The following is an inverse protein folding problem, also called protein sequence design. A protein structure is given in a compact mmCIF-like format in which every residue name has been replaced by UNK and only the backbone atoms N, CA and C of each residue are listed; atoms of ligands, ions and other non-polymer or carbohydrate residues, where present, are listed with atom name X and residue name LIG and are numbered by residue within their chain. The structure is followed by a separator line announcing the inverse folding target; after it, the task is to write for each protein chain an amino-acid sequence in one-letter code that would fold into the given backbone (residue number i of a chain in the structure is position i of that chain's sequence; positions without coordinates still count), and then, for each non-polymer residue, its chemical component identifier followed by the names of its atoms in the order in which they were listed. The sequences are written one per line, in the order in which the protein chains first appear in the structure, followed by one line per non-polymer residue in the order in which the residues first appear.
data_IF_726255582362
#
_entry.id   IF_726255582362
#
_cell.length_a   1.000
_cell.length_b   1.000
_cell.length_c   1.000
_cell.angle_alpha   90.00
_cell.angle_beta   90.00
_cell.angle_gamma   90.00
#
_symmetry.space_group_name_H-M   'P 1'
#
loop_
_entity.id
_entity.type
_entity.pdbx_description
1 polymer ?
#
# COMPACT_ATOMS: atom_id res chain seq x y z
N UNK A 1 19.88 41.08 -48.44
CA UNK A 1 20.21 40.64 -46.95
C UNK A 1 19.85 41.13 -45.87
N UNK A 2 19.01 41.79 -45.12
CA UNK A 2 19.03 42.22 -43.61
C UNK A 2 19.06 41.83 -42.84
N UNK A 3 20.03 41.41 -41.76
CA UNK A 3 20.28 40.74 -40.65
C UNK A 3 19.16 41.28 -39.35
N UNK A 4 19.23 40.18 -38.69
CA UNK A 4 18.54 39.99 -37.21
C UNK A 4 19.04 40.79 -36.27
N UNK A 5 17.88 41.05 -35.93
CA UNK A 5 17.48 41.26 -34.09
C UNK A 5 16.32 40.74 -33.49
N UNK A 6 15.93 40.39 -32.49
CA UNK A 6 15.17 39.81 -31.91
C UNK A 6 15.35 40.29 -30.23
N UNK A 7 14.58 41.68 -29.74
CA UNK A 7 14.66 42.02 -28.49
C UNK A 7 13.90 40.80 -27.65
N UNK A 8 14.79 40.91 -26.31
CA UNK A 8 14.79 39.89 -25.51
C UNK A 8 14.18 40.52 -24.24
N UNK A 9 12.94 40.03 -24.16
CA UNK A 9 11.62 40.55 -22.49
C UNK A 9 12.11 39.85 -21.33
N UNK A 10 12.76 40.54 -20.63
CA UNK A 10 13.19 39.85 -19.24
C UNK A 10 11.88 40.11 -18.67
N UNK A 11 11.07 38.84 -17.90
CA UNK A 11 10.10 38.48 -17.39
C UNK A 11 10.52 38.43 -15.95
N UNK A 12 10.92 39.30 -14.94
CA UNK A 12 11.62 39.16 -13.29
C UNK A 12 10.00 38.15 -12.74
N UNK A 13 9.94 37.09 -12.28
CA UNK A 13 9.20 36.25 -11.38
C UNK A 13 9.95 36.77 -9.76
N UNK A 14 8.83 37.16 -9.20
CA UNK A 14 8.74 36.84 -7.65
C UNK A 14 9.45 35.58 -6.98
N UNK A 15 10.68 35.69 -6.11
CA UNK A 15 10.65 34.70 -5.25
C UNK A 15 9.99 34.57 -3.99
N UNK A 16 8.96 34.14 -3.58
CA UNK A 16 8.45 34.02 -2.30
C UNK A 16 9.05 32.82 -1.41
N UNK A 17 9.68 32.94 -0.09
CA UNK A 17 10.18 32.65 0.72
C UNK A 17 9.23 31.93 1.74
N UNK A 18 9.45 31.13 2.15
CA UNK A 18 8.91 29.83 2.71
C UNK A 18 9.22 30.11 4.28
N UNK A 19 8.22 30.84 4.48
CA UNK A 19 8.34 30.80 6.57
C UNK A 19 8.41 29.63 7.21
N UNK A 20 9.37 30.00 8.03
CA UNK A 20 9.68 28.94 9.16
C UNK A 20 8.27 29.14 10.16
N UNK A 21 7.96 27.75 10.27
CA UNK A 21 6.65 27.66 11.07
C UNK A 21 7.17 26.92 12.73
N UNK A 22 7.60 27.72 13.42
CA UNK A 22 7.90 26.66 14.96
C UNK A 22 6.69 26.73 15.77
N UNK A 23 6.26 25.22 15.91
CA UNK A 23 5.30 24.88 16.85
C UNK A 23 5.90 24.05 17.74
N UNK A 24 6.31 24.66 19.24
CA UNK A 24 6.40 23.97 20.29
C UNK A 24 5.01 24.03 20.80
N UNK A 25 4.82 22.30 21.46
CA UNK A 25 4.20 22.50 22.75
C UNK A 25 4.08 21.02 23.59
N UNK A 26 4.78 20.64 24.07
CA UNK A 26 4.72 19.64 25.68
C UNK A 26 3.31 19.61 25.94
N UNK A 27 2.87 18.24 25.96
CA UNK A 27 1.51 18.10 27.20
C UNK A 27 1.93 17.05 27.97
N UNK A 28 2.46 17.41 29.16
CA UNK A 28 2.44 16.58 29.96
C UNK A 28 1.06 16.02 30.50
N UNK A 29 0.82 14.62 30.54
CA UNK A 29 -0.51 14.12 31.34
C UNK A 29 0.05 13.45 32.77
N UNK A 30 -0.87 13.80 33.32
CA UNK A 30 -0.90 13.42 34.88
C UNK A 30 -0.77 11.73 35.03
N UNK A 31 0.09 11.15 35.48
CA UNK A 31 0.41 9.90 36.61
C UNK A 31 -0.79 9.79 37.27
N UNK A 32 -1.85 8.63 36.64
CA UNK A 32 -2.71 8.26 37.51
C UNK A 32 -2.40 6.67 38.21
N UNK A 33 -2.04 6.53 38.87
CA UNK A 33 -2.08 5.04 40.01
C UNK A 33 -3.23 4.36 39.99
N UNK A 34 -2.79 3.07 39.37
CA UNK A 34 -3.98 2.65 39.20
C UNK A 34 -3.35 1.34 40.19
N UNK A 35 -4.08 0.56 40.78
CA UNK A 35 -3.87 -0.74 41.34
C UNK A 35 -3.37 -1.79 40.72
N UNK A 36 -2.84 -2.48 41.21
CA UNK A 36 -2.65 -4.34 40.24
C UNK A 36 -4.17 -5.00 39.96
N UNK A 37 -4.58 -4.90 38.82
CA UNK A 37 -5.54 -6.05 38.82
C UNK A 37 -4.59 -7.34 38.27
N UNK A 38 -5.06 -8.99 38.76
CA UNK A 38 -4.50 -9.58 38.79
C UNK A 38 -4.31 -10.13 37.47
N UNK A 39 -3.76 -10.18 36.78
CA UNK A 39 -3.30 -10.58 35.48
C UNK A 39 -3.31 -12.38 34.88
N UNK A 40 -4.52 -12.47 34.66
CA UNK A 40 -5.24 -13.79 34.16
C UNK A 40 -4.66 -13.58 33.29
N UNK A 41 -3.57 -14.35 33.07
CA UNK A 41 -2.89 -14.70 31.47
C UNK A 41 -3.36 -15.96 30.59
N UNK A 42 -5.01 -15.60 30.36
CA UNK A 42 -5.73 -16.58 29.71
C UNK A 42 -4.62 -16.19 28.20
N UNK A 43 -3.55 -17.76 28.04
CA UNK A 43 -3.17 -17.82 26.88
C UNK A 43 -3.84 -18.12 26.06
N UNK A 44 -4.13 -17.35 25.12
CA UNK A 44 -5.76 -17.58 24.09
C UNK A 44 -4.37 -18.38 22.85
N UNK A 45 -4.62 -19.60 22.94
CA UNK A 45 -4.02 -20.44 22.40
C UNK A 45 -5.04 -21.31 21.13
N UNK A 46 -5.92 -20.09 20.33
CA UNK A 46 -7.01 -19.98 19.70
C UNK A 46 -6.59 -20.32 18.04
N UNK A 47 -5.65 -20.13 17.82
CA UNK A 47 -4.89 -20.30 16.49
C UNK A 47 -4.72 -21.70 15.91
N UNK A 48 -5.33 -23.18 16.80
CA UNK A 48 -4.41 -24.32 16.40
C UNK A 48 -5.49 -25.48 15.60
N UNK A 49 -6.60 -24.66 15.27
CA UNK A 49 -7.54 -25.48 14.34
C UNK A 49 -8.08 -24.81 13.47
N UNK A 50 -7.83 -24.13 12.34
CA UNK A 50 -8.25 -23.31 11.31
C UNK A 50 -8.49 -24.51 10.34
N UNK A 51 -9.51 -24.51 9.20
CA UNK A 51 -9.93 -25.25 8.57
C UNK A 51 -9.32 -25.02 7.50
N UNK A 52 -8.45 -26.19 7.02
CA UNK A 52 -7.58 -25.88 5.64
C UNK A 52 -8.01 -26.82 4.82
N UNK A 53 -9.58 -27.35 4.10
CA UNK A 53 -9.91 -28.02 3.37
C UNK A 53 -10.11 -27.33 2.26
N UNK A 54 -9.81 -25.66 2.37
CA UNK A 54 -9.81 -24.97 1.15
C UNK A 54 -9.04 -24.44 0.31
N UNK A 55 -7.59 -24.49 1.38
CA UNK A 55 -6.33 -23.31 1.51
C UNK A 55 -5.65 -23.89 -0.04
N UNK A 56 -5.26 -22.76 -0.62
CA UNK A 56 -4.35 -22.57 -1.38
C UNK A 56 -2.76 -23.66 -1.34
N UNK A 57 -2.32 -24.28 -1.80
CA UNK A 57 -0.62 -24.94 -1.54
C UNK A 57 -0.02 -24.02 -0.76
N UNK A 58 0.56 -22.34 -1.37
CA UNK A 58 1.04 -21.74 -1.18
C UNK A 58 0.57 -20.87 0.66
N UNK A 59 -0.44 -20.93 0.88
CA UNK A 59 -1.08 -20.62 1.96
C UNK A 59 -0.76 -21.04 3.36
N UNK A 60 -0.83 -22.60 3.18
CA UNK A 60 -0.35 -23.25 4.75
C UNK A 60 0.71 -22.58 5.41
N UNK A 61 1.93 -23.50 4.48
CA UNK A 61 3.02 -22.50 5.07
C UNK A 61 3.52 -21.29 5.12
N UNK A 62 2.78 -19.94 4.50
CA UNK A 62 2.73 -18.51 4.81
C UNK A 62 1.85 -18.36 6.06
N UNK A 63 0.76 -18.82 6.23
CA UNK A 63 -0.13 -18.82 7.81
C UNK A 63 0.58 -19.82 8.69
N UNK A 64 1.59 -20.38 9.11
CA UNK A 64 2.30 -20.98 9.66
C UNK A 64 3.46 -20.24 10.09
N UNK A 65 4.25 -19.75 9.00
CA UNK A 65 5.14 -18.31 9.48
C UNK A 65 4.98 -17.34 10.45
N UNK A 66 3.72 -17.01 9.92
CA UNK A 66 3.14 -15.24 9.98
C UNK A 66 2.58 -16.13 11.93
N UNK A 67 1.70 -16.84 12.28
CA UNK A 67 1.45 -17.18 13.46
C UNK A 67 2.69 -17.85 14.51
N UNK A 68 3.56 -18.41 14.26
CA UNK A 68 4.95 -18.50 14.93
C UNK A 68 5.94 -16.98 15.14
N UNK A 69 5.52 -15.89 14.44
CA UNK A 69 6.11 -14.86 15.01
C UNK A 69 5.04 -14.45 16.33
N UNK A 70 5.76 -13.70 17.02
CA UNK A 70 5.76 -13.22 18.25
C UNK A 70 4.85 -12.01 18.03
N UNK A 71 4.09 -11.33 17.51
CA UNK A 71 3.16 -10.22 17.27
C UNK A 71 2.11 -9.86 18.09
N UNK A 72 1.32 -11.15 19.27
CA UNK A 72 0.89 -10.51 20.37
C UNK A 72 -0.67 -11.22 19.74
N UNK A 73 -1.80 -11.45 20.53
CA UNK A 73 -2.88 -11.78 20.08
C UNK A 73 -3.76 -11.08 19.66
N UNK A 74 -3.56 -9.81 19.73
CA UNK A 74 -4.44 -9.41 18.27
C UNK A 74 -3.83 -9.51 17.14
N UNK A 75 -2.52 -9.86 16.53
CA UNK A 75 -2.14 -10.30 15.11
C UNK A 75 -2.85 -11.16 14.72
N UNK A 76 -3.37 -12.81 15.69
CA UNK A 76 -3.95 -13.91 15.30
C UNK A 76 -5.03 -13.71 14.85
N UNK A 77 -5.98 -12.75 15.04
CA UNK A 77 -7.22 -12.20 15.25
C UNK A 77 -7.35 -11.21 13.47
N UNK A 78 -6.01 -10.56 13.28
CA UNK A 78 -6.05 -9.89 12.38
C UNK A 78 -5.71 -10.84 10.99
N UNK A 79 -5.05 -11.78 11.37
CA UNK A 79 -4.82 -13.20 10.29
C UNK A 79 -6.45 -14.11 10.25
N UNK A 80 -6.98 -14.52 11.19
CA UNK A 80 -8.16 -14.83 11.21
C UNK A 80 -9.23 -13.69 10.46
N UNK A 81 -9.02 -12.81 10.46
CA UNK A 81 -10.23 -11.50 9.73
C UNK A 81 -9.46 -12.02 7.82
N UNK A 82 -8.19 -11.99 7.80
CA UNK A 82 -7.82 -11.58 7.01
C UNK A 82 -8.57 -13.22 5.69
N UNK A 83 -8.08 -14.17 6.52
CA UNK A 83 -8.34 -15.74 5.94
C UNK A 83 -9.93 -15.57 5.39
N UNK A 84 -10.74 -15.24 6.45
CA UNK A 84 -12.06 -15.26 6.24
C UNK A 84 -12.71 -14.34 5.08
N UNK A 85 -11.69 -12.74 4.45
CA UNK A 85 -12.02 -12.33 3.89
C UNK A 85 -11.55 -13.43 2.47
N UNK A 86 -10.15 -13.49 2.32
CA UNK A 86 -9.78 -14.37 1.17
C UNK A 86 -10.99 -14.93 0.75
N UNK A 87 -11.21 -16.04 2.22
CA UNK A 87 -12.56 -17.25 1.58
C UNK A 87 -13.75 -16.79 1.34
N UNK A 88 -14.11 -15.64 1.48
CA UNK A 88 -15.21 -15.03 0.98
C UNK A 88 -14.91 -14.35 0.11
N UNK A 89 -13.69 -13.97 -0.73
CA UNK A 89 -13.29 -13.37 -2.25
C UNK A 89 -12.69 -15.28 -2.74
N UNK A 90 -13.11 -16.15 -2.89
CA UNK A 90 -12.64 -17.32 -2.98
C UNK A 90 -11.03 -17.97 -3.87
N UNK A 91 -10.26 -17.45 -2.59
CA UNK A 91 -8.95 -17.80 -3.08
C UNK A 91 -8.77 -17.27 -4.24
N UNK A 92 -7.25 -16.51 -4.27
CA UNK A 92 -6.80 -16.01 -6.09
C UNK A 92 -6.85 -17.19 -6.79
N UNK A 93 -6.20 -18.51 -5.99
CA UNK A 93 -6.12 -19.60 -7.14
C UNK A 93 -7.00 -20.35 -7.61
N UNK A 94 -8.22 -20.43 -6.86
CA UNK A 94 -9.37 -21.02 -6.93
C UNK A 94 -10.31 -20.18 -8.63
N UNK A 95 -9.98 -18.85 -8.25
CA UNK A 95 -10.52 -18.10 -9.26
C UNK A 95 -9.84 -17.52 -10.55
N UNK A 96 -8.54 -18.08 -10.17
CA UNK A 96 -7.98 -18.10 -11.91
C UNK A 96 -8.31 -18.40 -13.03
N UNK A 97 -9.20 -19.40 -12.65
CA UNK A 97 -9.81 -19.72 -14.22
C UNK A 97 -11.34 -19.36 -14.48
N UNK A 98 -11.95 -18.83 -13.28
CA UNK A 98 -13.44 -18.08 -13.20
C UNK A 98 -13.45 -16.65 -13.18
N UNK A 99 -12.55 -16.05 -12.47
CA UNK A 99 -12.86 -14.67 -12.80
C UNK A 99 -11.85 -14.36 -14.13
N UNK A 100 -12.28 -13.54 -14.72
CA UNK A 100 -12.38 -12.87 -16.19
C UNK A 100 -10.76 -11.88 -15.56
N UNK A 101 -11.03 -11.34 -14.76
CA UNK A 101 -9.66 -10.12 -14.06
C UNK A 101 -8.44 -10.80 -13.26
N UNK A 102 -8.55 -12.36 -13.24
CA UNK A 102 -7.62 -13.18 -12.50
C UNK A 102 -7.05 -14.47 -13.18
N UNK A 103 -7.28 -14.44 -14.55
CA UNK A 103 -6.45 -14.60 -15.74
C UNK A 103 -5.22 -13.60 -16.25
N UNK A 104 -4.40 -13.58 -15.53
CA UNK A 104 -3.05 -12.69 -15.88
C UNK A 104 -2.89 -12.32 -13.96
N UNK A 105 -1.57 -12.42 -13.63
CA UNK A 105 -0.87 -11.39 -12.56
C UNK A 105 -2.06 -10.38 -12.11
N UNK A 106 -2.10 -10.74 -10.65
CA UNK A 106 -3.50 -10.17 -9.99
C UNK A 106 -3.30 -8.29 -9.70
N UNK A 107 -1.99 -8.02 -10.54
CA UNK A 107 -1.90 -6.75 -10.93
C UNK A 107 -1.19 -6.57 -12.08
N UNK A 108 -1.95 -5.65 -13.04
CA UNK A 108 -1.70 -5.94 -14.39
C UNK A 108 -0.24 -5.16 -14.74
N UNK A 109 0.59 -5.79 -15.71
CA UNK A 109 1.87 -5.70 -15.54
C UNK A 109 1.74 -4.44 -16.78
N UNK A 110 0.34 -3.91 -17.79
CA UNK A 110 0.55 -2.86 -18.49
C UNK A 110 0.88 -1.79 -17.77
N UNK A 111 1.20 -0.56 -18.06
CA UNK A 111 1.41 0.65 -17.79
C UNK A 111 2.43 0.80 -16.32
N UNK A 112 2.27 -0.37 -15.59
CA UNK A 112 3.46 -0.29 -14.16
C UNK A 112 4.94 0.82 -14.29
N UNK A 113 4.89 1.60 -13.86
CA UNK A 113 6.33 2.32 -13.56
C UNK A 113 7.42 1.35 -13.72
N UNK A 114 8.39 1.30 -14.59
CA UNK A 114 9.30 0.65 -14.48
C UNK A 114 10.21 0.47 -13.37
N UNK A 115 10.56 1.48 -12.72
CA UNK A 115 11.17 1.47 -11.09
C UNK A 115 10.17 0.19 -10.17
N UNK A 116 9.11 0.08 -10.62
CA UNK A 116 7.86 -0.37 -9.13
C UNK A 116 7.99 -2.28 -10.23
N UNK A 117 8.60 -2.32 -11.47
CA UNK A 117 8.69 -3.58 -12.06
C UNK A 117 10.29 -3.82 -11.51
N UNK A 118 10.95 -3.18 -11.39
CA UNK A 118 12.53 -3.54 -11.12
C UNK A 118 12.55 -3.82 -9.63
N UNK A 119 11.62 -3.09 -8.97
CA UNK A 119 11.94 -3.00 -7.17
C UNK A 119 11.03 -4.92 -6.99
N UNK A 120 9.89 -5.14 -7.64
CA UNK A 120 9.24 -6.28 -7.83
C UNK A 120 10.28 -7.43 -7.92
N UNK A 121 10.96 -7.70 -8.75
CA UNK A 121 11.38 -8.60 -9.23
C UNK A 121 12.74 -8.56 -8.20
N UNK A 122 13.60 -7.77 -7.62
CA UNK A 122 14.58 -7.44 -6.64
C UNK A 122 13.99 -7.70 -4.88
N UNK A 123 13.17 -7.76 -5.21
CA UNK A 123 12.25 -7.76 -3.25
C UNK A 123 12.65 -8.44 -2.22
N UNK A 124 13.36 -9.15 -2.75
CA UNK A 124 14.70 -9.72 -1.74
C UNK A 124 15.96 -9.57 -2.03
N UNK A 125 16.20 -8.25 -2.08
CA UNK A 125 17.73 -7.89 -2.36
C UNK A 125 17.25 -6.54 -1.85
N UNK A 126 17.94 -6.76 -0.09
CA UNK A 126 17.80 -5.22 1.04
C UNK A 126 19.06 -4.30 0.19
N UNK A 127 20.17 -4.57 -0.56
CA UNK A 127 21.24 -3.40 -1.59
C UNK A 127 20.23 -2.81 -2.32
N UNK A 128 18.99 -3.73 -3.11
CA UNK A 128 18.94 -2.69 -4.46
C UNK A 128 17.62 -1.58 -3.82
N UNK A 129 18.41 -0.58 -4.89
CA UNK A 129 17.39 0.55 -5.06
C UNK A 129 17.16 1.58 -6.66
N UNK A 130 15.94 1.44 -7.00
CA UNK A 130 15.80 1.13 -8.20
C UNK A 130 16.61 3.10 -8.75
N UNK A 131 16.35 3.18 -9.22
CA UNK A 131 16.64 4.73 -9.87
C UNK A 131 15.28 5.44 -10.39
N UNK A 132 14.92 6.70 -9.99
CA UNK A 132 13.43 7.13 -10.21
C UNK A 132 13.45 8.42 -10.58
N UNK A 133 12.79 8.91 -11.75
CA UNK A 133 13.15 10.44 -12.01
C UNK A 133 11.83 10.43 -11.28
N UNK A 134 11.49 11.47 -10.37
CA UNK A 134 9.98 11.96 -10.14
C UNK A 134 9.21 12.51 -10.59
N UNK A 135 9.61 13.01 -12.01
CA UNK A 135 8.63 13.79 -12.95
C UNK A 135 7.65 12.96 -13.67
N UNK A 136 9.07 11.90 -14.36
CA UNK A 136 7.94 10.60 -15.14
C UNK A 136 7.44 9.83 -13.89
N UNK A 137 8.29 8.92 -13.18
CA UNK A 137 7.49 7.93 -12.04
C UNK A 137 6.50 8.93 -11.65
N UNK A 138 5.86 10.16 -11.31
CA UNK A 138 4.53 10.47 -11.11
C UNK A 138 3.62 9.97 -12.24
N UNK A 139 4.01 10.39 -13.57
CA UNK A 139 2.91 9.96 -14.57
C UNK A 139 2.70 8.50 -14.92
N UNK A 140 3.43 8.17 -14.44
CA UNK A 140 3.32 6.54 -14.85
C UNK A 140 2.24 6.25 -13.70
N UNK A 141 3.07 6.31 -12.65
CA UNK A 141 2.19 5.81 -11.36
C UNK A 141 0.90 6.09 -11.55
N UNK A 142 0.32 7.38 -11.71
CA UNK A 142 -0.78 7.84 -11.73
C UNK A 142 -2.00 7.40 -12.52
N UNK A 143 -1.38 7.13 -13.48
CA UNK A 143 -1.80 5.99 -14.81
C UNK A 143 -2.03 4.85 -14.53
N UNK A 144 -1.47 4.11 -14.04
CA UNK A 144 -1.42 2.89 -13.32
C UNK A 144 -2.48 2.37 -12.01
N UNK A 145 -2.09 3.52 -11.37
CA UNK A 145 -3.01 3.23 -10.35
C UNK A 145 -4.35 3.87 -10.87
N UNK A 146 -4.60 4.91 -11.28
CA UNK A 146 -6.25 4.57 -11.91
C UNK A 146 -6.47 3.49 -11.87
N UNK A 147 -6.06 2.78 -13.14
CA UNK A 147 -6.29 1.27 -13.88
C UNK A 147 -7.02 0.11 -12.49
N UNK A 148 -6.07 0.23 -11.62
CA UNK A 148 -5.79 -1.08 -10.83
C UNK A 148 -7.37 -0.52 -9.75
N UNK A 149 -7.84 1.07 -9.91
CA UNK A 149 -9.16 1.23 -8.86
C UNK A 149 -10.63 0.32 -9.60
N UNK A 150 -10.91 0.15 -8.87
CA UNK A 150 -12.25 -0.79 -9.06
C UNK A 150 -12.98 0.26 -9.69
N UNK A 151 -14.31 -0.39 -10.56
CA UNK A 151 -15.02 0.17 -11.06
C UNK A 151 -15.84 1.52 -11.06
N UNK A 152 -16.30 1.10 -9.52
CA UNK A 152 -17.25 2.04 -8.51
C UNK A 152 -16.48 3.15 -7.83
N UNK A 153 -15.04 3.50 -8.05
CA UNK A 153 -14.37 4.93 -8.12
C UNK A 153 -14.25 5.37 -9.25
N UNK A 154 -15.00 6.86 -9.04
CA UNK A 154 -14.89 7.56 -10.00
C UNK A 154 -13.98 8.03 -9.98
N UNK A 155 -13.65 8.75 -11.72
CA UNK A 155 -11.97 9.13 -11.93
C UNK A 155 -11.98 10.36 -12.32
N UNK A 156 -11.58 10.93 -12.38
CA UNK A 156 -11.37 12.79 -12.93
C UNK A 156 -10.86 12.20 -14.25
N UNK A 157 -10.90 13.09 -15.74
CA UNK A 157 -10.15 13.08 -17.15
C UNK A 157 -8.87 12.74 -16.98
N UNK A 158 -7.93 13.25 -15.40
CA UNK A 158 -6.34 12.93 -15.27
C UNK A 158 -6.30 11.76 -14.41
N UNK A 159 -7.32 10.81 -14.62
CA UNK A 159 -7.10 9.36 -14.30
C UNK A 159 -6.89 9.64 -12.28
N UNK A 160 -7.21 11.15 -11.91
CA UNK A 160 -7.11 11.31 -10.57
C UNK A 160 -8.25 10.62 -9.73
N UNK A 161 -8.77 9.68 -8.52
CA UNK A 161 -9.27 9.23 -7.83
C UNK A 161 -9.97 10.13 -6.97
N UNK A 162 -11.26 11.05 -7.71
CA UNK A 162 -11.99 11.97 -6.79
C UNK A 162 -12.15 10.98 -5.08
N UNK A 163 -12.06 11.97 -4.31
CA UNK A 163 -12.52 11.50 -2.70
C UNK A 163 -14.28 11.41 -3.10
N UNK A 164 -14.60 10.05 -2.88
CA UNK A 164 -15.76 10.24 -2.33
C UNK A 164 -16.03 11.74 -1.23
N UNK A 165 -17.20 12.45 -1.84
CA UNK A 165 -17.67 13.12 -1.20
C UNK A 165 -19.06 12.40 -0.33
N UNK A 166 -18.44 12.45 0.96
CA UNK A 166 -19.67 11.62 1.95
C UNK A 166 -20.19 12.78 2.23
#
# INVERSE_FOLDING_TARGET
MPTTSPTATMFLVPTTSPTAVTLLTSSTSPIVTVSPVPSTSTTSSASANRDKTNWPNWLDAQVDQLQNAEFGPQWGALIDMWLELEKTLRFPSEMINDIPYVKGKALSNQDHPKSIADWIQHVWSPKFKPSINPKVFRVQWWKWWSRLQPAWRKKSPDGIVLASQM
#
